data_IF_534600024656
#
_entry.id   IF_534600024656
#
_cell.length_a   1.000
_cell.length_b   1.000
_cell.length_c   1.000
_cell.angle_alpha   90.00
_cell.angle_beta   90.00
_cell.angle_gamma   90.00
#
_symmetry.space_group_name_H-M   'P 1'
#
loop_
_entity.id
_entity.type
_entity.pdbx_description
1 polymer ?
#
# COMPACT_ATOMS: atom_id res chain seq x y z
N UNK A 1 -27.47 -62.30 1.03
CA UNK A 1 -25.70 -61.96 1.52
C UNK A 1 -25.46 -60.48 1.00
N UNK A 2 -25.57 -59.40 1.46
CA UNK A 2 -25.66 -58.97 3.36
C UNK A 2 -24.60 -59.40 3.41
N UNK A 3 -24.10 -58.83 4.46
CA UNK A 3 -23.93 -57.23 5.30
C UNK A 3 -22.25 -56.76 5.13
N UNK A 4 -21.74 -55.60 5.11
CA UNK A 4 -22.18 -54.47 5.66
C UNK A 4 -21.51 -53.35 5.94
N UNK A 5 -21.87 -52.03 5.94
CA UNK A 5 -21.07 -50.73 5.87
C UNK A 5 -20.23 -50.90 7.04
N UNK A 6 -18.93 -49.42 7.43
CA UNK A 6 -18.95 -48.82 8.11
C UNK A 6 -18.14 -47.39 7.55
N UNK A 7 -18.49 -46.48 8.09
CA UNK A 7 -18.07 -45.23 7.59
C UNK A 7 -17.01 -45.11 8.69
N UNK A 8 -16.23 -43.90 8.08
CA UNK A 8 -15.59 -43.08 8.78
C UNK A 8 -14.55 -41.61 8.55
N UNK A 9 -14.78 -40.32 8.15
CA UNK A 9 -14.43 -39.73 7.68
C UNK A 9 -12.84 -39.80 7.80
N UNK A 10 -12.24 -39.30 6.89
CA UNK A 10 -11.05 -38.03 6.76
C UNK A 10 -11.15 -36.75 6.33
N UNK A 11 -10.72 -35.62 7.33
CA UNK A 11 -11.28 -33.83 6.58
C UNK A 11 -9.72 -34.07 5.86
N UNK A 12 -9.84 -33.76 4.60
CA UNK A 12 -9.59 -33.20 3.82
C UNK A 12 -8.98 -31.68 3.85
N UNK A 13 -7.45 -31.63 4.13
CA UNK A 13 -7.19 -30.18 3.20
C UNK A 13 -7.07 -29.52 2.29
N UNK A 14 -8.17 -28.68 1.41
CA UNK A 14 -8.23 -28.44 0.42
C UNK A 14 -7.20 -27.46 0.33
N UNK A 15 -5.95 -27.01 0.09
CA UNK A 15 -5.08 -26.05 -0.62
C UNK A 15 -4.92 -25.70 -2.20
N UNK A 16 -6.26 -24.55 -2.30
CA UNK A 16 -6.60 -24.22 -3.66
C UNK A 16 -6.61 -22.85 -4.06
N UNK A 17 -5.94 -22.01 -3.50
CA UNK A 17 -4.98 -20.99 -3.41
C UNK A 17 -3.54 -20.87 -3.35
N UNK A 18 -2.57 -21.37 -4.38
CA UNK A 18 -1.07 -21.88 -4.60
C UNK A 18 -1.47 -21.09 -6.37
N UNK A 19 -1.62 -19.75 -6.39
CA UNK A 19 -1.37 -19.22 -8.21
C UNK A 19 0.31 -18.03 -8.02
N UNK A 20 1.09 -18.38 -8.35
CA UNK A 20 2.48 -17.74 -8.61
C UNK A 20 2.21 -16.17 -9.38
N UNK A 21 2.36 -15.18 -9.47
CA UNK A 21 3.00 -14.40 -10.05
C UNK A 21 4.45 -13.64 -9.31
N UNK A 22 6.01 -13.72 -10.39
CA UNK A 22 5.98 -14.35 -11.22
C UNK A 22 7.12 -13.45 -11.95
N UNK A 23 8.21 -12.88 -11.21
CA UNK A 23 9.72 -12.08 -11.97
C UNK A 23 9.27 -11.57 -12.69
N UNK A 24 9.63 -10.23 -13.23
CA UNK A 24 10.82 -9.66 -14.13
C UNK A 24 11.95 -9.12 -13.63
N UNK A 25 13.07 -8.98 -14.48
CA UNK A 25 14.49 -8.64 -13.70
C UNK A 25 15.03 -8.03 -15.16
N UNK A 26 16.25 -7.35 -15.09
CA UNK A 26 17.17 -6.75 -15.83
C UNK A 26 17.18 -5.26 -16.34
N UNK A 27 18.75 -4.40 -15.62
CA UNK A 27 19.77 -3.65 -16.31
C UNK A 27 19.25 -2.31 -17.52
N UNK A 28 20.48 -1.54 -16.77
CA UNK A 28 21.53 -0.88 -17.91
C UNK A 28 20.62 0.14 -18.60
N UNK A 29 21.24 1.49 -18.50
CA UNK A 29 22.92 2.09 -18.77
C UNK A 29 22.58 3.35 -18.25
N UNK A 30 24.00 4.14 -17.38
CA UNK A 30 24.72 4.96 -17.32
C UNK A 30 24.38 6.47 -17.97
N UNK A 31 25.33 6.95 -16.97
CA UNK A 31 25.85 8.72 -17.08
C UNK A 31 25.89 9.50 -17.82
N UNK A 32 24.94 10.85 -16.82
CA UNK A 32 25.18 12.28 -17.23
C UNK A 32 25.13 13.11 -15.60
N UNK A 33 26.54 14.15 -16.54
CA UNK A 33 26.99 14.53 -15.45
C UNK A 33 26.31 16.18 -14.78
N UNK A 34 26.33 16.83 -13.94
CA UNK A 34 26.44 17.88 -13.10
C UNK A 34 25.46 18.48 -13.54
N UNK A 35 24.59 19.18 -12.78
CA UNK A 35 24.11 20.47 -12.27
C UNK A 35 23.31 21.02 -11.07
N UNK A 36 24.92 21.56 -10.81
CA UNK A 36 24.45 22.07 -8.65
C UNK A 36 24.32 23.25 -9.45
N UNK A 37 22.55 23.87 -9.21
CA UNK A 37 22.32 24.80 -9.02
C UNK A 37 20.84 25.40 -8.40
N UNK A 38 20.76 26.41 -7.93
CA UNK A 38 19.87 27.31 -7.05
C UNK A 38 19.29 26.01 -5.62
N UNK A 39 19.67 27.19 -4.97
CA UNK A 39 19.11 26.73 -3.15
C UNK A 39 17.91 27.10 -3.02
N UNK A 40 17.43 26.51 -1.76
CA UNK A 40 16.21 26.28 -0.96
C UNK A 40 16.05 27.15 0.16
N UNK A 41 15.35 27.21 0.70
CA UNK A 41 14.77 28.05 2.06
C UNK A 41 15.00 26.92 3.04
N UNK A 42 15.02 26.64 4.47
CA UNK A 42 15.39 25.89 5.28
C UNK A 42 13.78 25.23 5.82
N UNK A 43 12.83 25.04 4.95
CA UNK A 43 11.62 24.17 5.81
C UNK A 43 11.89 22.95 6.65
N UNK A 44 11.36 22.62 7.21
CA UNK A 44 11.65 21.74 7.89
C UNK A 44 11.15 20.33 6.97
N UNK A 45 12.22 19.00 7.45
CA UNK A 45 11.39 18.35 6.69
C UNK A 45 10.50 17.54 6.97
N UNK A 46 9.68 16.98 5.75
CA UNK A 46 8.10 16.33 6.22
C UNK A 46 8.23 15.28 7.24
N UNK A 47 7.39 15.36 8.15
CA UNK A 47 7.34 14.08 9.08
C UNK A 47 7.21 12.72 8.43
N UNK A 48 8.23 12.08 9.16
CA UNK A 48 7.83 10.77 8.48
C UNK A 48 6.35 10.00 8.32
N UNK A 49 6.79 9.20 7.59
CA UNK A 49 4.97 8.26 7.36
C UNK A 49 4.81 7.52 8.66
N UNK A 50 3.43 8.08 8.86
CA UNK A 50 3.33 6.86 10.16
C UNK A 50 3.31 5.66 9.96
N UNK A 51 3.65 4.76 11.07
CA UNK A 51 4.25 3.29 11.41
C UNK A 51 2.84 2.27 10.95
N UNK A 52 3.26 1.10 10.52
CA UNK A 52 2.28 0.38 9.67
C UNK A 52 1.36 -0.12 11.34
N UNK A 53 2.23 0.29 12.39
CA UNK A 53 1.07 -0.74 13.52
C UNK A 53 -0.12 0.39 13.58
N UNK A 54 0.36 1.60 13.63
CA UNK A 54 -0.08 3.04 13.74
C UNK A 54 -1.60 3.03 13.01
N UNK A 55 -1.22 2.80 11.82
CA UNK A 55 -2.51 3.22 10.38
C UNK A 55 -3.26 1.89 10.92
N UNK A 56 -3.11 0.40 10.85
CA UNK A 56 -3.97 -0.53 11.31
C UNK A 56 -4.73 -0.26 12.42
N UNK A 57 -3.84 0.41 13.93
CA UNK A 57 -4.18 0.67 15.02
C UNK A 57 -5.56 1.95 15.20
N UNK A 58 -5.62 2.49 13.92
CA UNK A 58 -6.42 3.76 13.55
C UNK A 58 -7.56 3.43 12.74
N UNK A 59 -7.28 1.73 11.91
CA UNK A 59 -8.82 1.79 11.25
C UNK A 59 -9.20 0.57 11.97
N UNK A 60 -8.20 0.35 13.07
CA UNK A 60 -8.74 -0.92 13.77
C UNK A 60 -10.45 -0.52 15.14
N UNK A 61 -9.94 1.03 15.32
CA UNK A 61 -10.74 1.88 16.20
C UNK A 61 -11.73 2.19 15.67
N UNK A 62 -11.70 2.28 14.24
CA UNK A 62 -13.10 2.83 13.43
C UNK A 62 -13.31 1.79 12.55
N UNK A 63 -13.47 0.64 12.20
CA UNK A 63 -14.07 -0.43 11.95
C UNK A 63 -13.86 -1.77 12.24
N UNK A 64 -13.38 -1.65 13.63
CA UNK A 64 -13.62 -2.79 14.26
C UNK A 64 -13.42 -4.29 13.35
N UNK A 65 -11.42 -4.49 13.31
CA UNK A 65 -10.98 -5.58 12.26
C UNK A 65 -11.08 -6.26 13.24
N UNK A 66 -11.03 -7.72 12.74
CA UNK A 66 -10.83 -9.00 13.34
C UNK A 66 -8.86 -8.83 13.15
N UNK A 67 -8.83 -10.31 13.48
CA UNK A 67 -7.26 -10.87 13.34
C UNK A 67 -6.93 -10.79 12.40
N UNK A 68 -7.55 -11.32 11.63
CA UNK A 68 -7.38 -11.92 10.44
C UNK A 68 -7.28 -10.47 9.04
N UNK A 69 -8.32 -9.82 9.68
CA UNK A 69 -8.31 -8.75 8.92
C UNK A 69 -6.97 -7.57 8.84
N UNK A 70 -6.61 -7.67 10.22
CA UNK A 70 -5.62 -6.80 10.91
C UNK A 70 -4.04 -7.23 10.16
N UNK A 71 -3.78 -8.79 10.04
CA UNK A 71 -2.65 -9.27 9.47
C UNK A 71 -2.52 -8.99 7.72
N UNK A 72 -3.51 -9.07 7.58
CA UNK A 72 -3.85 -8.89 5.55
C UNK A 72 -3.26 -7.69 5.70
N UNK A 73 -4.12 -6.34 6.28
CA UNK A 73 -4.17 -5.17 5.89
C UNK A 73 -2.53 -4.65 6.48
N UNK A 74 -1.74 -5.21 7.35
CA UNK A 74 0.15 -5.07 7.44
C UNK A 74 0.55 -5.69 6.71
N UNK A 75 0.74 -6.44 5.86
CA UNK A 75 1.22 -6.85 4.78
C UNK A 75 0.87 -6.26 3.11
N UNK A 76 -0.37 -5.88 3.19
CA UNK A 76 -0.49 -5.14 2.87
C UNK A 76 0.00 -3.30 2.58
N UNK A 77 -0.17 -2.97 3.70
CA UNK A 77 0.69 -1.59 4.08
C UNK A 77 2.01 -1.84 4.29
N UNK A 78 2.88 -2.71 4.30
CA UNK A 78 4.30 -2.72 4.28
C UNK A 78 4.78 -3.19 3.29
N UNK A 79 3.93 -3.93 1.88
CA UNK A 79 4.50 -3.86 0.81
C UNK A 79 4.66 -2.42 0.15
N UNK A 80 2.99 -1.61 0.41
CA UNK A 80 2.87 -0.65 -0.41
C UNK A 80 3.94 0.52 0.21
N UNK A 81 4.19 0.87 1.96
CA UNK A 81 5.50 1.24 2.45
C UNK A 81 7.11 0.80 1.64
N UNK A 82 7.13 -0.17 1.31
CA UNK A 82 8.74 -0.78 0.32
C UNK A 82 8.46 0.44 -0.88
N UNK A 83 7.52 -0.11 -1.59
CA UNK A 83 7.71 0.43 -2.72
C UNK A 83 7.02 1.54 -3.10
N UNK A 84 6.85 2.54 -2.50
CA UNK A 84 6.53 4.01 -1.94
C UNK A 84 8.16 4.25 -1.81
N UNK A 85 9.10 3.53 -0.65
CA UNK A 85 9.97 4.04 -0.32
C UNK A 85 11.60 3.72 -1.44
N UNK A 86 11.39 2.54 -2.35
CA UNK A 86 12.05 2.11 -4.05
C UNK A 86 12.18 3.45 -5.13
N UNK A 87 10.71 3.78 -5.04
CA UNK A 87 10.11 4.73 -6.13
C UNK A 87 10.66 5.99 -5.66
N UNK A 88 10.69 6.68 -4.16
CA UNK A 88 11.15 7.87 -4.02
C UNK A 88 12.84 7.78 -3.66
N UNK A 89 13.27 6.45 -3.63
CA UNK A 89 14.79 6.47 -3.64
C UNK A 89 15.53 6.80 -5.03
N UNK A 90 14.67 5.87 -5.96
CA UNK A 90 14.77 5.92 -7.52
C UNK A 90 14.78 7.09 -8.09
N UNK A 91 13.71 8.53 -7.92
CA UNK A 91 13.83 9.77 -8.01
C UNK A 91 14.80 10.54 -7.48
N UNK A 92 15.39 10.24 -6.18
CA UNK A 92 16.52 10.95 -5.85
C UNK A 92 17.95 10.46 -6.33
N UNK A 93 17.80 9.23 -6.83
CA UNK A 93 19.15 9.03 -7.45
C UNK A 93 18.96 9.42 -8.67
N UNK A 94 17.75 9.25 -9.21
CA UNK A 94 18.37 9.99 -11.22
C UNK A 94 17.89 11.29 -10.96
N UNK A 95 17.66 12.28 -9.62
CA UNK A 95 17.07 13.00 -9.90
C UNK A 95 16.21 13.81 -10.50
N UNK A 96 15.10 12.81 -10.96
CA UNK A 96 14.08 13.22 -11.68
C UNK A 96 12.72 13.73 -10.79
N UNK A 97 13.07 13.92 -9.49
CA UNK A 97 12.16 14.15 -8.64
C UNK A 97 10.83 14.02 -8.60
N UNK A 98 9.94 14.10 -7.56
CA UNK A 98 8.35 14.08 -7.24
C UNK A 98 7.41 13.53 -8.66
N UNK A 99 7.62 14.80 -9.58
CA UNK A 99 6.42 14.37 -10.09
C UNK A 99 7.02 13.72 -11.38
N UNK A 100 8.34 13.05 -11.80
CA UNK A 100 8.54 11.36 -12.70
C UNK A 100 7.63 10.27 -11.85
N UNK A 101 7.81 10.39 -10.42
CA UNK A 101 7.27 8.87 -9.98
C UNK A 101 5.63 9.27 -9.82
N UNK A 102 5.29 10.71 -9.09
CA UNK A 102 3.78 10.81 -9.17
C UNK A 102 2.47 9.81 -9.98
N UNK A 103 2.98 9.37 -11.11
CA UNK A 103 2.00 8.70 -11.50
C UNK A 103 2.25 6.88 -10.92
N UNK A 104 2.90 6.46 -10.55
CA UNK A 104 3.62 5.30 -10.03
C UNK A 104 3.03 5.38 -8.64
N UNK A 105 3.40 6.53 -7.99
CA UNK A 105 2.95 6.44 -6.43
C UNK A 105 0.87 6.38 -6.33
N UNK A 106 0.47 6.85 -7.57
CA UNK A 106 -0.81 7.46 -7.68
C UNK A 106 -1.58 5.65 -8.07
N UNK A 107 -0.96 5.32 -9.11
CA UNK A 107 -1.43 3.71 -9.16
C UNK A 107 -1.05 2.83 -8.19
N UNK A 108 0.14 2.93 -7.39
CA UNK A 108 0.18 2.21 -6.04
C UNK A 108 -0.36 2.15 -5.27
N UNK A 109 -1.08 3.80 -5.01
CA UNK A 109 -2.23 3.50 -4.23
C UNK A 109 -3.70 3.17 -4.65
N UNK A 110 -4.26 2.88 -5.90
CA UNK A 110 -4.96 2.57 -6.54
C UNK A 110 -5.38 0.85 -6.05
N UNK A 111 -3.96 0.69 -6.53
CA UNK A 111 -3.65 -0.95 -6.44
C UNK A 111 -3.80 -1.46 -4.66
N UNK A 112 -2.99 -0.60 -3.61
CA UNK A 112 -3.30 -0.41 -2.32
C UNK A 112 -4.67 -1.08 -2.26
N UNK A 113 -5.47 0.19 -2.27
CA UNK A 113 -6.96 0.51 -2.20
C UNK A 113 -8.03 -0.89 -2.40
N UNK A 114 -7.52 -1.37 -3.64
CA UNK A 114 -7.96 -2.73 -3.91
C UNK A 114 -8.10 -4.27 -3.62
N UNK A 115 -7.13 -3.75 -3.14
CA UNK A 115 -6.69 -4.81 -1.95
C UNK A 115 -6.68 -4.79 -0.44
N UNK A 116 -7.47 -3.58 -0.25
CA UNK A 116 -8.07 -3.23 0.99
C UNK A 116 -9.23 -4.20 0.82
N UNK A 117 -9.39 -3.27 -0.42
CA UNK A 117 -11.01 -3.52 -0.90
C UNK A 117 -11.75 -4.73 -0.28
N UNK A 118 -10.58 -6.04 -0.75
CA UNK A 118 -11.06 -7.25 -0.84
C UNK A 118 -10.92 -7.76 0.50
N UNK A 119 -10.13 -7.21 1.64
CA UNK A 119 -10.19 -7.44 3.16
C UNK A 119 -11.16 -6.94 4.18
N UNK A 120 -11.83 -6.00 3.60
CA UNK A 120 -12.98 -5.29 4.32
C UNK A 120 -13.81 -5.69 3.83
N UNK A 121 -15.11 -5.61 5.16
CA UNK A 121 -16.35 -6.18 4.72
C UNK A 121 -17.26 -4.77 4.09
N UNK A 122 -18.08 -4.96 3.45
CA UNK A 122 -18.45 -3.61 2.78
C UNK A 122 -19.01 -2.89 3.15
N UNK A 123 -19.24 -2.49 4.60
CA UNK A 123 -19.69 -1.68 5.55
C UNK A 123 -18.35 -1.07 6.27
N UNK A 124 -17.12 -1.96 6.37
CA UNK A 124 -16.16 -1.37 7.00
C UNK A 124 -15.46 -0.20 5.81
N UNK A 125 -15.66 -0.67 4.42
CA UNK A 125 -14.84 -0.10 3.53
C UNK A 125 -15.63 1.30 3.15
N UNK A 126 -17.16 1.31 3.26
CA UNK A 126 -18.02 2.37 2.69
C UNK A 126 -16.95 3.53 4.29
N UNK A 127 -17.21 3.30 5.35
CA UNK A 127 -16.75 3.64 6.24
C UNK A 127 -15.54 4.17 6.17
N UNK A 128 -14.14 3.28 5.52
CA UNK A 128 -12.86 3.76 5.39
C UNK A 128 -12.79 4.52 4.15
N UNK A 129 -13.51 4.55 3.25
CA UNK A 129 -13.71 5.66 2.46
C UNK A 129 -14.01 6.84 3.00
N UNK A 130 -14.84 7.27 3.59
CA UNK A 130 -15.53 8.03 4.68
C UNK A 130 -14.25 9.09 5.20
N UNK A 131 -13.86 8.26 6.21
CA UNK A 131 -12.07 8.46 6.45
C UNK A 131 -11.45 8.85 6.13
N UNK A 132 -11.55 8.74 4.45
CA UNK A 132 -10.15 9.00 3.85
C UNK A 132 -10.13 10.38 2.76
N UNK A 133 -11.77 10.99 2.55
CA UNK A 133 -12.17 12.10 2.07
C UNK A 133 -12.38 12.67 3.00
N UNK A 134 -12.74 12.80 4.49
CA UNK A 134 -12.43 13.80 5.23
C UNK A 134 -10.67 14.19 5.30
N UNK A 135 -9.78 12.92 5.29
CA UNK A 135 -8.41 13.32 5.63
C UNK A 135 -8.07 14.25 4.47
N UNK A 136 -8.49 13.94 3.25
CA UNK A 136 -7.94 14.73 1.91
C UNK A 136 -8.40 16.19 1.91
N UNK A 137 -10.17 16.11 2.63
CA UNK A 137 -10.75 17.53 2.62
C UNK A 137 -9.73 18.03 3.78
N UNK A 138 -9.52 17.70 5.25
CA UNK A 138 -9.05 18.43 6.16
C UNK A 138 -7.15 18.77 6.11
N UNK A 139 -6.90 18.26 4.55
CA UNK A 139 -5.23 18.64 4.06
C UNK A 139 -5.43 19.84 3.32
N UNK A 140 -6.70 20.35 2.80
CA UNK A 140 -6.79 21.95 2.27
C UNK A 140 -6.00 21.73 0.83
N UNK A 141 -6.63 22.61 0.08
CA UNK A 141 -5.72 23.24 -0.93
C UNK A 141 -4.63 23.64 -0.68
N UNK A 142 -3.21 22.68 -1.16
CA UNK A 142 -1.90 23.04 -0.89
C UNK A 142 -1.31 24.88 -1.42
N UNK A 143 -1.09 25.36 -0.10
CA UNK A 143 -0.35 26.58 -0.40
C UNK A 143 0.53 26.79 -1.21
N UNK A 144 0.42 27.19 -2.93
CA UNK A 144 1.78 27.32 -3.52
C UNK A 144 1.29 27.36 -5.09
N UNK A 145 -0.10 26.68 -5.33
CA UNK A 145 -0.11 27.18 -7.05
C UNK A 145 -0.80 29.22 -6.36
N UNK A 146 -0.53 30.23 -6.96
CA UNK A 146 -0.73 31.16 -7.85
C UNK A 146 0.12 31.07 -8.86
N UNK A 147 -0.95 31.31 -10.19
CA UNK A 147 -0.54 31.37 -11.28
C UNK A 147 -0.24 33.04 -11.73
#
# INVERSE_FOLDING_TARGET
>A
METKEMETTSQGRDPSIRAWLGAALVWLLAVGALHAGAGKALGHPPPPPPDVDTMIRHMDRELNLTADQKEKLRAIFEEAQQKAQELRERSQADGSGFEAVKAQMDQLRDETEARIKEVLRADQYEKWQEMRKERETRRGPRPGRRD
#
